data_IF_811300053360
#
_entry.id   IF_811300053360
#
_cell.length_a   1.000
_cell.length_b   1.000
_cell.length_c   1.000
_cell.angle_alpha   90.00
_cell.angle_beta   90.00
_cell.angle_gamma   90.00
#
_symmetry.space_group_name_H-M   'P 1'
#
loop_
_entity.id
_entity.type
_entity.pdbx_description
1 polymer ?
#
# COMPACT_ATOMS: atom_id res chain seq x y z
N UNK A 1 11.61 -1.33 3.45
CA UNK A 1 11.05 -2.29 2.78
C UNK A 1 11.05 -3.13 3.78
N UNK A 2 10.20 -3.94 4.57
CA UNK A 2 10.06 -4.96 5.36
C UNK A 2 10.63 -6.35 4.79
N UNK A 3 11.73 -6.58 5.15
CA UNK A 3 12.52 -8.21 4.54
C UNK A 3 11.23 -8.97 4.94
N UNK A 4 10.27 -9.68 4.68
CA UNK A 4 9.92 -10.47 4.69
C UNK A 4 10.64 -12.19 4.67
N UNK A 5 11.87 -12.66 5.02
CA UNK A 5 12.68 -13.82 4.68
C UNK A 5 12.23 -15.09 5.57
N UNK A 6 11.85 -15.79 4.36
CA UNK A 6 11.19 -17.14 4.95
C UNK A 6 12.34 -17.70 5.08
N UNK A 7 12.24 -18.68 6.39
CA UNK A 7 12.99 -19.75 7.21
C UNK A 7 12.72 -20.88 6.59
N UNK A 8 13.85 -22.14 6.33
CA UNK A 8 13.62 -23.01 6.34
C UNK A 8 15.04 -23.87 6.78
N UNK A 9 14.45 -25.05 7.47
CA UNK A 9 15.92 -25.52 8.04
C UNK A 9 16.54 -26.84 7.28
N UNK A 10 17.74 -27.21 6.85
CA UNK A 10 18.03 -27.88 6.79
C UNK A 10 18.33 -29.42 7.16
N UNK A 11 18.42 -30.38 6.68
CA UNK A 11 18.48 -31.67 7.20
C UNK A 11 18.78 -33.00 6.56
N UNK A 12 19.99 -33.38 6.74
CA UNK A 12 20.82 -34.85 6.07
C UNK A 12 19.40 -35.92 6.50
N UNK A 13 19.19 -36.70 5.72
CA UNK A 13 18.01 -37.45 5.90
C UNK A 13 17.69 -38.91 4.40
N UNK A 14 16.85 -39.60 4.80
CA UNK A 14 16.15 -39.74 3.98
C UNK A 14 15.01 -39.54 3.93
N UNK A 15 15.06 -38.91 1.84
CA UNK A 15 13.60 -38.60 1.82
C UNK A 15 12.32 -39.88 1.49
N UNK A 16 11.28 -39.56 2.76
CA UNK A 16 9.99 -40.11 2.69
C UNK A 16 9.10 -40.72 1.37
N UNK A 17 9.05 -40.19 0.06
CA UNK A 17 8.53 -40.24 -0.86
C UNK A 17 9.58 -41.12 -1.71
N UNK A 18 10.46 -40.92 -1.76
CA UNK A 18 11.73 -41.57 -2.45
C UNK A 18 12.93 -42.43 -1.89
N UNK A 19 12.40 -42.59 -0.98
CA UNK A 19 13.57 -43.20 -0.22
C UNK A 19 14.90 -42.94 0.08
N UNK A 20 15.60 -41.71 -0.56
CA UNK A 20 16.87 -41.96 -1.06
C UNK A 20 17.55 -41.09 -0.27
N UNK A 21 18.79 -41.25 0.27
CA UNK A 21 19.40 -40.38 0.78
C UNK A 21 19.98 -39.04 0.65
N UNK A 22 19.55 -37.85 0.73
CA UNK A 22 19.66 -36.40 0.90
C UNK A 22 19.21 -35.79 1.83
N UNK A 23 19.45 -34.32 1.07
CA UNK A 23 19.34 -33.36 1.68
C UNK A 23 17.80 -32.37 1.41
N UNK A 24 17.04 -32.45 2.92
CA UNK A 24 15.80 -32.14 2.82
C UNK A 24 16.00 -30.88 3.34
N UNK A 25 15.16 -29.33 3.03
CA UNK A 25 14.34 -28.03 3.28
C UNK A 25 12.98 -28.08 4.33
N UNK A 26 13.05 -28.47 5.22
CA UNK A 26 11.81 -28.13 5.96
C UNK A 26 11.09 -26.90 6.03
N UNK A 27 10.33 -25.37 5.28
CA UNK A 27 9.82 -24.42 5.59
C UNK A 27 9.47 -24.47 7.42
N UNK A 28 10.27 -23.70 8.09
CA UNK A 28 9.58 -23.46 9.69
C UNK A 28 8.68 -22.14 9.51
N UNK A 29 8.55 -21.19 8.74
CA UNK A 29 7.19 -20.61 8.89
C UNK A 29 7.11 -20.54 7.56
N UNK A 30 6.05 -21.03 7.52
CA UNK A 30 5.34 -20.65 6.00
C UNK A 30 4.78 -19.40 5.92
N UNK A 31 4.28 -18.98 7.05
CA UNK A 31 3.68 -17.54 6.97
C UNK A 31 4.81 -16.21 7.37
N UNK A 32 4.09 -15.40 7.24
CA UNK A 32 4.75 -13.26 7.31
C UNK A 32 5.40 -13.97 8.62
N UNK A 33 6.89 -13.46 8.84
CA UNK A 33 7.53 -14.43 10.21
C UNK A 33 7.91 -12.87 11.10
N UNK A 34 7.51 -11.39 10.55
CA UNK A 34 7.94 -10.37 10.75
C UNK A 34 6.70 -9.83 11.92
N UNK A 35 7.24 -9.16 12.61
CA UNK A 35 6.04 -8.36 13.56
C UNK A 35 5.30 -7.92 12.79
N UNK A 36 3.82 -7.53 13.18
CA UNK A 36 2.69 -6.66 12.65
C UNK A 36 3.69 -5.52 12.44
N UNK A 37 3.36 -4.45 11.61
CA UNK A 37 3.89 -3.28 11.79
C UNK A 37 2.62 -2.11 12.78
N UNK A 38 3.60 -1.73 13.88
CA UNK A 38 3.43 -0.72 14.97
C UNK A 38 3.34 0.55 14.63
N UNK A 39 2.34 1.34 15.01
CA UNK A 39 2.99 2.72 14.83
C UNK A 39 1.76 2.97 13.82
N UNK A 40 2.36 4.06 13.13
CA UNK A 40 1.69 5.17 11.70
C UNK A 40 1.88 4.37 10.97
N UNK A 41 3.17 3.55 10.66
CA UNK A 41 3.22 2.52 9.71
C UNK A 41 2.35 1.38 9.05
N UNK A 42 1.74 0.97 10.67
CA UNK A 42 0.38 0.42 10.34
C UNK A 42 -0.35 0.37 9.63
N UNK A 43 -0.67 1.75 9.23
CA UNK A 43 -1.67 2.08 8.58
C UNK A 43 -1.23 2.62 6.96
N UNK A 44 -2.29 2.10 6.21
CA UNK A 44 -1.72 2.32 4.55
C UNK A 44 -1.55 3.57 4.22
N UNK A 45 -2.40 4.58 5.03
CA UNK A 45 -2.67 5.70 4.91
C UNK A 45 -1.14 6.72 5.01
N UNK A 46 -0.66 6.17 5.77
CA UNK A 46 0.47 6.69 6.10
C UNK A 46 1.82 6.27 5.11
N UNK A 47 2.38 5.24 4.60
CA UNK A 47 3.00 4.73 3.65
C UNK A 47 3.32 5.91 2.56
N UNK A 48 4.65 6.12 2.96
CA UNK A 48 5.46 7.13 1.64
C UNK A 48 5.19 6.15 0.28
N UNK A 49 4.51 6.83 -0.83
CA UNK A 49 4.85 6.74 -2.18
C UNK A 49 5.78 7.14 -3.10
N UNK A 50 5.66 6.64 -4.25
CA UNK A 50 7.27 7.20 -5.32
C UNK A 50 6.47 9.09 -5.39
N UNK A 51 7.12 9.57 -5.70
CA UNK A 51 7.48 11.23 -5.59
C UNK A 51 6.98 11.51 -7.47
N UNK A 52 7.01 10.19 -8.17
CA UNK A 52 6.78 10.55 -9.09
C UNK A 52 4.67 10.26 -9.46
N UNK A 53 4.53 8.80 -9.09
CA UNK A 53 3.07 8.80 -8.55
C UNK A 53 2.30 9.92 -8.24
N UNK A 54 2.81 10.46 -6.79
CA UNK A 54 2.32 11.49 -5.90
C UNK A 54 2.03 12.31 -7.29
N UNK A 55 2.90 13.26 -7.90
CA UNK A 55 3.11 14.58 -8.67
C UNK A 55 1.70 13.56 -9.68
N UNK A 56 1.58 12.33 -10.48
CA UNK A 56 0.34 12.13 -11.56
C UNK A 56 -1.03 12.29 -10.75
N UNK A 57 -0.92 11.37 -9.30
CA UNK A 57 -1.90 11.66 -8.57
C UNK A 57 -2.57 13.32 -8.00
N UNK A 58 -1.08 14.57 -8.13
CA UNK A 58 -1.99 15.32 -7.83
C UNK A 58 -2.65 16.08 -8.86
N UNK A 59 -1.94 15.75 -10.45
CA UNK A 59 -2.00 16.45 -11.54
C UNK A 59 -3.33 16.14 -12.08
N UNK A 60 -3.55 14.52 -11.63
CA UNK A 60 -5.25 13.94 -12.19
C UNK A 60 -6.19 15.02 -11.04
N UNK A 61 -5.96 14.81 -9.87
CA UNK A 61 -6.98 15.64 -8.89
C UNK A 61 -7.16 17.09 -9.25
N UNK A 62 -6.16 17.48 -9.42
CA UNK A 62 -6.38 18.69 -9.97
C UNK A 62 -7.72 19.14 -11.28
N UNK A 63 -7.79 17.68 -11.96
CA UNK A 63 -8.41 17.88 -13.31
C UNK A 63 -9.90 16.86 -12.64
N UNK A 64 -10.41 16.94 -11.74
CA UNK A 64 -11.03 16.56 -11.26
C UNK A 64 -11.66 14.93 -11.75
N UNK A 65 -10.59 14.45 -11.70
CA UNK A 65 -10.77 13.25 -12.23
C UNK A 65 -11.15 12.19 -10.60
N UNK A 66 -12.22 11.14 -11.01
CA UNK A 66 -12.24 9.93 -10.03
C UNK A 66 -11.12 8.87 -9.38
N UNK A 67 -11.26 8.79 -8.16
CA UNK A 67 -9.83 7.73 -7.84
C UNK A 67 -9.48 6.06 -9.22
N UNK A 68 -10.83 5.74 -9.16
CA UNK A 68 -11.26 4.65 -10.10
C UNK A 68 -10.32 5.11 -11.84
N UNK A 69 -10.75 6.39 -11.96
CA UNK A 69 -10.11 6.77 -13.64
C UNK A 69 -8.71 6.74 -13.46
N UNK A 70 -8.36 7.65 -12.05
CA UNK A 70 -7.13 7.53 -11.91
C UNK A 70 -6.08 6.03 -11.91
N UNK A 71 -6.62 5.79 -11.02
CA UNK A 71 -6.06 4.16 -11.57
C UNK A 71 -5.91 3.43 -12.49
N UNK A 72 -7.07 3.16 -13.19
CA UNK A 72 -7.38 2.87 -14.89
C UNK A 72 -5.63 3.20 -15.46
N UNK A 73 -5.74 4.78 -15.56
CA UNK A 73 -4.68 5.20 -16.03
C UNK A 73 -3.52 5.23 -15.65
N UNK A 74 -3.18 5.18 -14.66
CA UNK A 74 -1.94 4.74 -13.86
C UNK A 74 -1.41 3.09 -14.20
N UNK A 75 -2.82 2.35 -14.24
CA UNK A 75 -2.23 0.90 -14.69
C UNK A 75 -1.57 0.65 -15.89
N UNK A 76 -2.71 1.59 -17.06
CA UNK A 76 -2.44 1.49 -18.33
C UNK A 76 -1.00 2.31 -19.09
N UNK A 77 -0.56 3.37 -18.02
CA UNK A 77 0.71 3.86 -17.92
C UNK A 77 2.35 3.28 -18.02
N UNK A 78 1.90 2.41 -16.48
CA UNK A 78 2.89 1.19 -16.00
C UNK A 78 2.21 0.36 -15.21
N UNK A 79 2.39 -0.37 -16.28
CA UNK A 79 2.01 -1.99 -15.54
C UNK A 79 2.68 -2.98 -14.13
N UNK A 80 4.05 -2.13 -14.22
CA UNK A 80 4.96 -2.72 -13.19
C UNK A 80 4.63 -2.29 -11.86
N UNK A 81 3.83 -1.04 -11.45
CA UNK A 81 3.18 -0.17 -10.67
C UNK A 81 2.24 -1.20 -9.85
N UNK A 82 2.77 -2.11 -8.84
CA UNK A 82 1.50 -2.33 -7.94
C UNK A 82 0.70 -1.10 -6.94
N UNK A 83 -0.46 -0.52 -7.65
CA UNK A 83 -0.98 0.49 -7.12
C UNK A 83 -2.53 -0.22 -7.12
N UNK A 84 -3.05 0.09 -5.60
CA UNK A 84 -4.21 -0.69 -5.85
C UNK A 84 -5.34 0.67 -5.41
N UNK A 85 -6.35 0.94 -5.38
CA UNK A 85 -7.60 1.99 -5.70
C UNK A 85 -7.58 2.64 -4.28
N UNK A 86 -7.34 1.80 -2.88
CA UNK A 86 -8.00 2.36 -2.02
C UNK A 86 -5.79 3.14 -1.21
N UNK A 87 -4.87 3.18 -2.17
CA UNK A 87 -3.95 4.30 -2.33
C UNK A 87 -4.44 5.61 -2.76
N UNK A 88 -5.13 5.05 -3.75
CA UNK A 88 -5.11 6.51 -4.89
C UNK A 88 -5.97 7.20 -4.20
N UNK A 89 -7.21 6.57 -3.15
CA UNK A 89 -8.28 7.22 -2.30
C UNK A 89 -7.62 8.22 -0.86
N UNK A 90 -6.55 7.20 0.09
CA UNK A 90 -6.12 7.68 0.32
C UNK A 90 -4.85 9.22 0.33
N UNK A 91 -4.20 8.94 -1.01
CA UNK A 91 -3.51 10.04 -1.55
C UNK A 91 -4.51 11.61 -1.73
N UNK A 92 -5.92 11.18 -2.66
CA UNK A 92 -7.01 12.07 -2.58
C UNK A 92 -7.13 12.86 -1.07
N UNK A 93 -7.68 12.09 -0.49
CA UNK A 93 -8.07 12.30 0.81
C UNK A 93 -7.33 13.24 1.49
N UNK A 94 -5.43 12.91 1.45
CA UNK A 94 -4.78 14.19 1.91
C UNK A 94 -4.58 15.30 0.98
N UNK A 95 -4.66 14.93 -0.34
CA UNK A 95 -4.94 16.92 -0.84
C UNK A 95 -5.67 17.23 -0.53
N UNK A 96 -7.33 16.58 -0.45
CA UNK A 96 -8.46 17.39 -0.01
C UNK A 96 -8.33 18.32 1.59
N UNK A 97 -7.66 17.02 2.36
CA UNK A 97 -7.34 18.01 3.50
C UNK A 97 -6.19 19.35 3.59
N UNK A 98 -5.19 19.07 2.59
CA UNK A 98 -4.90 20.28 2.71
C UNK A 98 -5.59 21.12 2.05
N UNK A 99 -6.35 21.01 1.37
CA UNK A 99 -7.30 22.12 0.33
C UNK A 99 -7.87 22.62 1.56
N UNK A 100 -8.83 22.09 2.14
CA UNK A 100 -9.50 22.43 3.34
C UNK A 100 -8.78 22.71 4.94
N UNK A 101 -7.50 23.22 4.90
CA UNK A 101 -6.76 23.46 5.57
C UNK A 101 -6.36 22.83 6.78
N UNK A 102 -6.86 21.65 6.83
CA UNK A 102 -6.63 20.67 7.74
C UNK A 102 -8.24 20.25 8.13
N UNK A 103 -9.35 21.05 8.10
CA UNK A 103 -10.67 20.83 8.26
C UNK A 103 -11.32 19.81 7.09
N UNK A 104 -12.25 18.98 8.21
CA UNK A 104 -13.28 18.01 7.51
C UNK A 104 -14.24 18.85 6.63
N UNK A 105 -14.58 18.01 5.64
CA UNK A 105 -15.64 18.60 4.71
C UNK A 105 -16.94 19.14 5.15
N UNK A 106 -17.46 18.68 6.62
CA UNK A 106 -18.11 19.23 7.74
C UNK A 106 -18.14 20.14 8.32
N UNK A 107 -16.78 20.29 8.99
CA UNK A 107 -16.30 21.75 8.91
C UNK A 107 -16.27 22.94 8.31
N UNK A 108 -15.96 22.65 7.11
CA UNK A 108 -15.55 23.39 6.18
C UNK A 108 -17.07 23.60 5.84
N UNK A 109 -18.26 22.74 5.87
CA UNK A 109 -19.94 23.35 4.91
C UNK A 109 -20.02 24.11 5.99
N UNK A 110 -20.28 23.90 7.27
CA UNK A 110 -20.60 24.44 8.50
C UNK A 110 -20.52 26.04 8.60
N UNK A 111 -18.63 26.06 8.35
CA UNK A 111 -18.11 27.54 8.54
C UNK A 111 -18.82 28.43 6.76
N UNK A 112 -18.79 27.89 5.78
CA UNK A 112 -19.65 28.27 4.55
C UNK A 112 -21.27 28.25 4.93
N UNK A 113 -21.79 27.63 5.84
CA UNK A 113 -23.10 28.10 6.19
C UNK A 113 -23.47 28.97 7.16
N UNK A 114 -22.23 29.37 7.91
CA UNK A 114 -22.25 30.61 8.82
C UNK A 114 -21.47 31.70 8.46
N UNK A 115 -21.24 31.62 7.72
CA UNK A 115 -20.53 33.02 6.33
C UNK A 115 -21.86 33.44 5.72
N UNK A 116 -22.38 32.84 5.10
CA UNK A 116 -23.93 33.02 4.48
C UNK A 116 -25.62 32.87 4.75
#
# INVERSE_FOLDING_TARGET
MTSCTWAARCKAGKNKETGESGWSFDVEKPYHNHNRATGKAAFSQNHKRNKLLLTRIKAMYKQHDTASKMLNTLLAEDTSTNVLLQDICNEVQKLRRSDLAGRSHIESLLTFLEEF
#
